data_IF_074835885931
#
_entry.id   IF_074835885931
#
_cell.length_a   1.000
_cell.length_b   1.000
_cell.length_c   1.000
_cell.angle_alpha   90.00
_cell.angle_beta   90.00
_cell.angle_gamma   90.00
#
_symmetry.space_group_name_H-M   'P 1'
#
loop_
_entity.id
_entity.type
_entity.pdbx_description
1 polymer ?
#
# COMPACT_ATOMS: atom_id res chain seq x y z
N UNK A 1 8.92 -9.18 -3.69
CA UNK A 1 8.97 -7.91 -2.96
C UNK A 1 9.86 -7.37 -1.79
N UNK A 2 10.12 -6.45 -1.64
CA UNK A 2 11.24 -5.39 -1.12
C UNK A 2 11.01 -5.73 0.70
N UNK A 3 11.73 -5.98 1.58
CA UNK A 3 11.41 -5.54 2.98
C UNK A 3 12.32 -5.35 3.31
N UNK A 4 13.04 -4.28 4.36
CA UNK A 4 13.95 -3.58 5.03
C UNK A 4 13.75 -4.66 6.38
N UNK A 5 13.30 -4.85 7.56
CA UNK A 5 13.18 -5.53 8.63
C UNK A 5 13.34 -6.87 7.94
N UNK A 6 14.90 -7.26 8.90
CA UNK A 6 15.49 -8.53 9.08
C UNK A 6 14.40 -9.71 9.37
N UNK A 7 13.58 -9.65 10.26
CA UNK A 7 12.80 -10.64 11.02
C UNK A 7 11.80 -10.66 9.60
N UNK A 8 10.94 -9.89 9.61
CA UNK A 8 9.66 -9.70 8.59
C UNK A 8 10.21 -10.53 7.08
N UNK A 9 11.79 -10.37 6.61
CA UNK A 9 11.51 -10.46 5.05
C UNK A 9 12.30 -12.40 5.44
N UNK A 10 12.59 -12.47 6.51
CA UNK A 10 12.83 -14.00 6.78
C UNK A 10 11.85 -15.05 6.97
N UNK A 11 10.90 -14.28 7.54
CA UNK A 11 9.27 -14.27 7.58
C UNK A 11 8.50 -14.83 6.07
N UNK A 12 8.78 -14.08 5.23
CA UNK A 12 8.34 -13.46 4.13
C UNK A 12 8.92 -15.00 3.15
N UNK A 13 10.29 -14.66 3.40
CA UNK A 13 11.11 -15.69 2.57
C UNK A 13 10.23 -17.38 2.82
N UNK A 14 10.10 -17.89 4.35
CA UNK A 14 9.73 -18.80 4.32
C UNK A 14 8.21 -18.61 3.82
N UNK A 15 7.43 -18.23 4.11
CA UNK A 15 6.22 -18.35 3.43
C UNK A 15 5.82 -18.12 1.82
N UNK A 16 6.93 -17.36 1.21
CA UNK A 16 7.44 -17.85 -0.30
C UNK A 16 7.46 -19.06 -0.66
N UNK A 17 8.47 -19.63 0.32
CA UNK A 17 9.00 -21.30 -0.01
C UNK A 17 8.04 -22.37 0.20
N UNK A 18 7.15 -22.13 0.92
CA UNK A 18 6.09 -22.89 1.38
C UNK A 18 4.81 -23.10 0.29
N UNK A 19 4.57 -22.09 -0.51
CA UNK A 19 3.78 -22.25 -1.56
C UNK A 19 4.17 -22.51 -2.43
N UNK A 20 3.40 -23.34 -3.36
CA UNK A 20 3.42 -23.80 -4.74
C UNK A 20 3.40 -22.93 -5.63
N UNK A 21 2.98 -21.30 -5.58
CA UNK A 21 2.96 -20.39 -6.37
C UNK A 21 4.51 -19.94 -6.32
N UNK A 22 5.33 -20.08 -5.11
CA UNK A 22 6.65 -19.53 -4.98
C UNK A 22 7.91 -19.21 -5.73
N UNK A 23 7.52 -20.26 -6.81
CA UNK A 23 8.82 -20.61 -8.09
C UNK A 23 8.81 -19.00 -8.68
N UNK A 24 7.90 -17.70 -8.82
CA UNK A 24 8.01 -16.58 -9.57
C UNK A 24 7.69 -15.54 -8.27
N UNK A 25 8.14 -15.65 -7.08
CA UNK A 25 8.12 -14.76 -5.97
C UNK A 25 9.93 -14.41 -5.46
N UNK A 26 10.11 -13.54 -5.91
CA UNK A 26 11.49 -12.79 -5.10
C UNK A 26 10.79 -11.93 -4.25
N UNK A 27 12.07 -12.15 -3.31
CA UNK A 27 11.96 -11.36 -1.91
C UNK A 27 13.76 -10.91 -1.74
N UNK A 28 13.38 -9.77 -1.32
CA UNK A 28 15.03 -8.54 -1.32
C UNK A 28 14.70 -7.90 -0.17
N UNK A 29 15.95 -8.21 0.32
CA UNK A 29 16.18 -7.49 1.96
C UNK A 29 16.88 -5.87 1.57
N UNK A 30 16.27 -5.36 1.94
CA UNK A 30 17.03 -3.56 1.53
C UNK A 30 15.88 -2.49 1.58
N UNK A 31 16.00 -1.22 1.71
CA UNK A 31 15.76 -0.67 2.18
C UNK A 31 14.82 -0.30 0.37
N UNK A 32 13.35 0.52 0.11
CA UNK A 32 12.42 0.53 -1.28
C UNK A 32 13.49 1.80 -1.71
N UNK A 33 14.36 2.87 -0.77
CA UNK A 33 14.81 3.64 -2.17
C UNK A 33 16.11 3.30 -2.76
N UNK A 34 16.64 2.33 -2.03
CA UNK A 34 17.58 1.37 -2.62
C UNK A 34 17.58 0.24 -3.83
N UNK A 35 16.40 0.08 -3.50
CA UNK A 35 16.06 -1.34 -4.42
C UNK A 35 16.28 -1.11 -5.94
N UNK A 36 17.03 -1.73 -6.71
CA UNK A 36 17.73 -1.98 -8.14
C UNK A 36 17.23 -3.11 -8.79
N UNK A 37 16.17 -3.35 -9.54
CA UNK A 37 15.82 -4.90 -10.29
C UNK A 37 16.86 -5.38 -10.86
N UNK A 38 17.85 -5.07 -11.21
CA UNK A 38 18.65 -5.88 -12.01
C UNK A 38 18.41 -5.62 -12.94
N UNK A 39 18.40 -6.74 -13.79
CA UNK A 39 17.52 -6.80 -15.23
C UNK A 39 16.32 -6.24 -15.34
N UNK A 40 15.54 -6.08 -14.48
CA UNK A 40 14.02 -5.70 -14.84
C UNK A 40 14.15 -4.09 -15.20
N UNK A 41 13.53 -3.58 -16.13
CA UNK A 41 13.99 -2.13 -15.96
C UNK A 41 12.76 -1.69 -15.56
N UNK A 42 11.79 -2.28 -15.34
CA UNK A 42 10.37 -1.48 -14.40
C UNK A 42 9.18 -2.75 -14.48
N UNK A 43 8.27 -2.57 -13.74
CA UNK A 43 6.80 -3.10 -13.43
C UNK A 43 5.51 -2.54 -14.12
N UNK A 44 5.17 -3.50 -13.98
CA UNK A 44 3.63 -3.39 -15.08
C UNK A 44 2.67 -2.79 -13.60
N UNK A 45 3.21 -3.45 -12.27
CA UNK A 45 1.86 -3.47 -11.26
C UNK A 45 2.96 -2.75 -9.86
N UNK A 46 2.85 -1.93 -8.98
CA UNK A 46 3.14 -1.84 -7.58
C UNK A 46 2.29 -1.85 -6.91
N UNK A 47 2.33 -2.51 -6.14
CA UNK A 47 1.63 -2.52 -4.46
C UNK A 47 1.91 -2.35 -3.33
N UNK A 48 1.82 -1.47 -2.56
CA UNK A 48 1.99 -1.06 -1.41
C UNK A 48 1.09 -0.56 -0.55
N UNK A 49 1.27 -1.48 0.82
CA UNK A 49 0.81 -0.28 2.02
C UNK A 49 1.87 -0.45 3.02
N UNK A 50 2.04 1.13 2.58
CA UNK A 50 3.65 2.06 3.01
C UNK A 50 3.21 2.39 4.60
N UNK A 51 4.76 2.44 5.59
CA UNK A 51 3.96 2.81 6.97
C UNK A 51 3.86 4.56 6.53
N UNK A 52 2.42 4.61 7.29
CA UNK A 52 2.24 6.37 7.95
C UNK A 52 2.42 6.45 8.84
N UNK A 53 3.46 6.97 9.18
CA UNK A 53 3.63 7.86 11.06
C UNK A 53 3.05 9.38 10.54
N UNK A 54 1.67 9.76 11.06
CA UNK A 54 1.73 10.73 11.41
C UNK A 54 2.40 10.98 12.82
N UNK A 55 3.09 12.75 12.49
CA UNK A 55 3.83 13.16 13.68
C UNK A 55 3.01 13.21 15.31
N UNK A 56 1.66 12.74 15.27
CA UNK A 56 1.06 12.91 16.30
C UNK A 56 1.29 11.71 17.28
N UNK A 57 2.06 10.66 17.72
CA UNK A 57 1.61 9.58 18.41
C UNK A 57 2.96 9.34 18.79
N UNK A 58 3.68 10.16 19.85
CA UNK A 58 5.01 10.41 20.00
C UNK A 58 4.65 9.57 21.77
N UNK A 59 4.78 8.33 21.70
CA UNK A 59 4.72 7.70 23.13
C UNK A 59 6.19 7.31 23.95
N UNK A 60 6.62 7.37 24.75
CA UNK A 60 7.68 7.76 25.60
C UNK A 60 8.65 6.18 24.99
N UNK A 61 8.64 5.32 24.22
CA UNK A 61 9.77 4.27 24.28
C UNK A 61 10.23 5.16 22.19
N UNK A 62 10.04 6.38 22.07
CA UNK A 62 10.05 7.00 21.05
C UNK A 62 11.46 7.41 20.62
N UNK A 63 12.71 7.12 21.59
CA UNK A 63 13.66 7.90 21.57
C UNK A 63 15.08 7.03 20.40
N UNK A 64 14.28 5.34 20.84
CA UNK A 64 15.20 4.56 20.21
C UNK A 64 14.48 4.52 18.74
N UNK A 65 13.03 4.74 18.56
CA UNK A 65 12.82 4.87 17.31
C UNK A 65 12.95 6.04 16.25
N UNK A 66 12.85 7.39 16.77
CA UNK A 66 13.58 8.64 16.55
C UNK A 66 14.54 8.17 15.54
N UNK A 67 15.50 7.31 15.67
CA UNK A 67 16.98 7.47 14.96
C UNK A 67 16.92 6.28 13.58
N UNK A 68 16.20 5.23 13.93
CA UNK A 68 15.49 4.94 12.96
C UNK A 68 14.41 5.13 11.85
N UNK A 69 13.36 6.35 12.38
CA UNK A 69 12.53 6.99 11.90
C UNK A 69 13.31 8.27 10.99
N UNK A 70 14.41 8.99 11.15
CA UNK A 70 15.06 9.83 10.36
C UNK A 70 15.26 9.39 8.82
N UNK A 71 15.18 8.00 8.93
CA UNK A 71 15.66 7.37 7.67
C UNK A 71 14.35 6.33 7.07
N UNK A 72 13.02 6.62 7.64
CA UNK A 72 11.88 6.02 7.28
C UNK A 72 11.67 6.40 6.22
N UNK A 73 10.75 5.64 5.02
CA UNK A 73 10.61 5.99 3.64
C UNK A 73 9.16 7.12 4.29
N UNK A 74 9.20 8.20 3.25
CA UNK A 74 8.17 9.30 3.45
C UNK A 74 7.84 8.93 1.95
N UNK A 75 6.64 9.97 1.85
CA UNK A 75 5.66 9.66 0.63
C UNK A 75 6.91 10.47 -0.68
N UNK A 76 7.85 11.52 -0.67
CA UNK A 76 8.83 12.38 -1.56
C UNK A 76 9.27 10.71 -1.92
N UNK A 77 10.43 9.83 -1.16
CA UNK A 77 11.05 9.03 -1.39
C UNK A 77 10.21 7.83 -1.91
N UNK A 78 9.10 7.60 -1.71
CA UNK A 78 8.38 6.51 -2.00
C UNK A 78 7.36 6.78 -3.47
N UNK A 79 7.28 8.28 -4.02
CA UNK A 79 7.01 8.73 -5.37
C UNK A 79 8.21 8.36 -6.18
N UNK A 80 9.73 9.16 -5.59
CA UNK A 80 10.84 8.67 -6.34
C UNK A 80 11.12 7.43 -6.68
N UNK A 81 11.07 6.40 -6.02
CA UNK A 81 11.07 5.01 -6.52
C UNK A 81 10.03 4.21 -7.14
N UNK A 82 9.01 5.00 -6.89
CA UNK A 82 7.57 4.63 -7.82
C UNK A 82 7.99 4.92 -8.95
N UNK A 83 8.18 6.28 -9.17
CA UNK A 83 8.69 6.74 -10.68
C UNK A 83 9.40 6.01 -11.40
N UNK A 84 10.80 5.92 -10.59
CA UNK A 84 11.72 5.24 -11.47
C UNK A 84 11.44 3.22 -11.74
N UNK A 85 10.45 2.45 -11.35
CA UNK A 85 10.45 1.43 -11.31
C UNK A 85 9.19 0.82 -12.00
N UNK A 86 7.95 2.36 -11.93
CA UNK A 86 7.13 1.41 -12.74
C UNK A 86 6.98 2.12 -14.27
N UNK A 87 6.82 0.98 -14.90
CA UNK A 87 6.48 1.31 -16.65
C UNK A 87 5.26 2.29 -16.85
N UNK A 88 5.77 2.95 -17.88
CA UNK A 88 5.02 4.16 -18.64
C UNK A 88 3.04 3.90 -18.26
N UNK A 89 2.95 2.89 -18.55
CA UNK A 89 1.21 1.77 -18.66
C UNK A 89 1.06 1.24 -17.48
N UNK A 90 2.36 1.10 -16.27
CA UNK A 90 2.28 0.52 -15.24
C UNK A 90 1.04 1.22 -14.02
N UNK A 91 0.80 0.48 -13.69
CA UNK A 91 -0.35 0.79 -11.88
C UNK A 91 0.44 0.69 -10.82
N UNK A 92 -0.35 1.76 -9.91
CA UNK A 92 0.52 1.63 -8.49
C UNK A 92 -1.07 1.70 -7.68
N UNK A 93 -0.96 0.73 -7.32
CA UNK A 93 -1.93 0.10 -6.05
C UNK A 93 -1.38 0.50 -4.09
N UNK A 94 -2.49 1.44 -3.47
CA UNK A 94 -1.96 1.58 -2.15
C UNK A 94 -3.18 1.74 -1.37
N UNK A 95 -2.75 1.50 0.17
CA UNK A 95 -3.56 1.48 0.81
C UNK A 95 -3.26 2.89 2.17
N UNK A 96 -3.83 3.96 2.57
CA UNK A 96 -3.48 5.00 3.10
C UNK A 96 -4.76 5.58 4.02
N UNK A 97 -4.63 5.94 5.66
CA UNK A 97 -5.92 6.71 5.92
C UNK A 97 -5.84 7.72 5.25
N UNK A 98 -7.71 8.55 5.34
CA UNK A 98 -7.83 9.54 4.21
C UNK A 98 -7.16 11.03 3.91
N UNK A 99 -6.25 11.16 5.29
CA UNK A 99 -5.66 12.37 5.31
C UNK A 99 -4.45 12.08 4.40
N UNK A 100 -3.61 10.84 5.09
CA UNK A 100 -2.46 10.67 4.06
C UNK A 100 -2.20 10.34 2.60
N UNK A 101 -3.84 10.05 1.92
CA UNK A 101 -4.11 9.87 1.04
C UNK A 101 -3.89 10.75 -0.21
N UNK A 102 -4.43 12.21 0.61
CA UNK A 102 -4.83 13.16 -0.03
C UNK A 102 -3.55 14.21 -0.50
N UNK A 103 -2.52 13.93 0.87
CA UNK A 103 -1.02 14.29 0.73
C UNK A 103 -0.22 13.96 -0.38
N UNK A 104 -0.24 12.24 -0.03
CA UNK A 104 -0.13 10.79 -1.19
C UNK A 104 0.12 11.94 -2.60
N UNK A 105 -1.72 11.81 -2.70
CA UNK A 105 -2.20 12.17 -4.12
C UNK A 105 -1.95 13.44 -4.90
N UNK A 106 -1.99 14.46 -4.20
CA UNK A 106 -0.89 15.78 -3.82
C UNK A 106 0.29 15.85 -4.85
N UNK A 107 1.06 15.09 -4.08
CA UNK A 107 2.37 14.86 -4.48
C UNK A 107 2.49 13.90 -5.52
N UNK A 108 2.32 12.92 -6.19
CA UNK A 108 1.51 12.11 -7.22
C UNK A 108 1.41 13.32 -8.34
N UNK A 109 0.35 14.28 -8.35
CA UNK A 109 -0.16 14.85 -9.59
C UNK A 109 0.66 15.82 -9.60
N UNK A 110 1.86 16.28 -9.13
CA UNK A 110 3.28 17.16 -9.26
C UNK A 110 4.10 16.86 -10.01
N UNK A 111 4.06 14.89 -9.90
CA UNK A 111 4.81 14.23 -10.42
C UNK A 111 4.51 13.41 -11.63
N UNK A 112 3.04 13.79 -12.01
CA UNK A 112 2.48 13.48 -13.47
C UNK A 112 1.61 12.07 -13.18
N UNK A 113 1.59 11.54 -11.95
CA UNK A 113 0.13 10.60 -11.57
C UNK A 113 -0.88 10.79 -11.40
N UNK A 114 -1.84 9.97 -11.51
CA UNK A 114 -3.54 10.56 -11.22
C UNK A 114 -3.83 9.30 -10.72
N UNK A 115 -4.83 9.74 -9.46
CA UNK A 115 -5.49 8.57 -9.10
C UNK A 115 -7.08 8.12 -10.40
N UNK A 116 -6.88 7.06 -10.29
CA UNK A 116 -8.15 6.47 -11.06
C UNK A 116 -8.78 5.65 -10.69
N UNK A 117 -8.74 5.11 -9.23
CA UNK A 117 -9.98 4.91 -8.63
C UNK A 117 -9.53 5.05 -7.32
N UNK A 118 -10.67 4.83 -6.49
CA UNK A 118 -10.42 4.86 -5.01
C UNK A 118 -11.99 4.40 -4.45
N UNK A 119 -11.26 3.33 -3.01
CA UNK A 119 -12.81 2.32 -2.13
C UNK A 119 -11.87 3.02 -1.34
N UNK A 120 -13.46 3.83 -0.74
CA UNK A 120 -13.17 4.19 0.82
C UNK A 120 -13.82 2.86 1.63
N UNK A 121 -12.92 2.72 2.44
CA UNK A 121 -13.00 1.83 3.87
C UNK A 121 -13.96 2.36 4.83
N UNK A 122 -15.03 1.78 5.41
CA UNK A 122 -15.52 1.76 6.53
C UNK A 122 -15.95 0.79 7.48
N UNK A 123 -15.52 1.11 8.53
CA UNK A 123 -15.72 -0.66 9.52
C UNK A 123 -17.51 -0.69 9.62
N UNK A 124 -18.25 0.51 9.73
CA UNK A 124 -19.60 0.47 9.52
C UNK A 124 -19.74 1.24 8.97
N UNK A 125 -21.45 0.96 8.41
CA UNK A 125 -22.19 2.53 7.47
C UNK A 125 -22.59 3.80 8.47
N UNK A 126 -22.38 3.98 9.54
CA UNK A 126 -22.03 4.97 10.75
C UNK A 126 -21.05 5.60 11.07
N UNK A 127 -19.71 4.35 10.32
CA UNK A 127 -18.63 5.28 10.90
C UNK A 127 -17.69 6.14 10.32
N UNK A 128 -16.60 6.77 10.52
CA UNK A 128 -15.69 7.02 9.52
C UNK A 128 -15.05 6.39 8.75
N UNK A 129 -14.70 6.92 7.43
CA UNK A 129 -14.02 6.37 6.28
C UNK A 129 -12.29 6.10 7.31
N UNK A 130 -11.69 4.87 7.41
CA UNK A 130 -10.48 4.93 8.05
C UNK A 130 -9.48 4.56 7.25
N UNK A 131 -9.83 4.07 6.06
CA UNK A 131 -8.59 3.94 5.12
C UNK A 131 -9.19 4.26 3.65
N UNK A 132 -8.05 4.37 2.78
CA UNK A 132 -8.94 4.35 1.40
C UNK A 132 -7.69 3.60 0.57
N UNK A 133 -8.73 2.48 -0.82
CA UNK A 133 -7.74 2.37 -1.02
C UNK A 133 -7.57 3.01 -2.54
N UNK A 134 -6.31 3.03 -3.34
CA UNK A 134 -6.04 3.99 -4.76
C UNK A 134 -5.55 3.12 -5.70
N UNK A 135 -5.51 3.12 -7.12
CA UNK A 135 -4.54 3.39 -7.77
C UNK A 135 -4.70 4.53 -8.43
N UNK A 136 -2.98 4.45 -8.82
CA UNK A 136 -2.77 5.85 -9.63
C UNK A 136 -2.13 5.00 -10.77
N UNK A 137 -2.14 5.99 -12.45
CA UNK A 137 -1.51 5.97 -13.56
C UNK A 137 -1.11 6.70 -13.82
N UNK A 138 0.23 7.13 -15.04
CA UNK A 138 0.28 8.38 -15.27
C UNK A 138 -0.58 8.68 -16.42
N UNK A 139 -1.50 8.16 -16.64
CA UNK A 139 -2.76 8.33 -17.86
C UNK A 139 -3.93 9.33 -17.19
N UNK A 140 -3.94 10.75 -17.21
CA UNK A 140 -5.31 10.92 -16.43
C UNK A 140 -6.28 10.65 -16.31
N UNK A 141 -7.36 10.60 -15.89
CA UNK A 141 -8.63 9.58 -16.49
C UNK A 141 -9.62 10.97 -16.42
N UNK A 142 -10.66 10.14 -17.33
CA UNK A 142 -11.14 11.50 -17.59
C UNK A 142 -12.29 11.79 -16.60
N UNK A 143 -12.42 10.29 -15.64
CA UNK A 143 -12.81 10.73 -14.33
C UNK A 143 -12.50 9.88 -13.67
N UNK A 144 -12.30 10.39 -12.28
CA UNK A 144 -11.68 9.21 -10.91
C UNK A 144 -13.27 8.62 -10.65
N UNK A 145 -12.94 7.36 -10.36
CA UNK A 145 -13.99 6.72 -9.87
C UNK A 145 -13.83 6.20 -8.34
N UNK A 146 -14.94 6.69 -7.91
CA UNK A 146 -15.06 7.10 -6.78
C UNK A 146 -16.56 5.72 -5.47
N UNK A 147 -15.70 4.53 -4.69
CA UNK A 147 -16.72 3.37 -4.35
C UNK A 147 -16.61 3.60 -3.07
N UNK A 148 -17.62 3.11 -2.11
CA UNK A 148 -17.53 3.05 -0.51
C UNK A 148 -17.52 1.25 -0.13
N UNK A 149 -16.71 0.92 0.42
CA UNK A 149 -16.80 -0.24 1.37
C UNK A 149 -17.11 -0.58 2.67
N UNK A 150 -17.86 -1.06 3.22
CA UNK A 150 -18.72 -1.17 4.54
C UNK A 150 -18.21 -2.57 4.77
N UNK A 151 -17.27 -2.59 6.09
CA UNK A 151 -16.78 -4.37 6.49
C UNK A 151 -17.87 -4.92 7.29
N UNK A 152 -18.19 -4.10 7.85
CA UNK A 152 -19.52 -5.02 8.93
C UNK A 152 -20.84 -4.49 8.78
N UNK A 153 -21.95 -5.01 8.97
CA UNK A 153 -23.46 -4.60 9.37
C UNK A 153 -23.56 -4.35 10.49
N UNK A 154 -24.95 -3.87 10.94
CA UNK A 154 -25.13 -3.08 12.28
C UNK A 154 -25.56 -4.44 13.22
N UNK A 155 -25.74 -5.74 12.87
CA UNK A 155 -25.30 -6.46 13.96
C UNK A 155 -23.61 -7.31 13.85
N UNK A 156 -22.64 -6.03 13.08
CA UNK A 156 -21.85 -6.33 13.75
C UNK A 156 -21.30 -8.04 12.54
N UNK A 157 -21.84 -8.45 11.52
CA UNK A 157 -21.51 -9.54 10.69
C UNK A 157 -21.07 -8.88 9.36
N UNK A 158 -19.57 -9.52 8.75
CA UNK A 158 -19.51 -8.69 8.00
C UNK A 158 -20.21 -9.02 6.43
N UNK A 159 -20.44 -7.39 6.06
CA UNK A 159 -21.31 -7.58 4.48
C UNK A 159 -21.13 -7.99 3.52
N UNK A 160 -22.07 -8.80 2.51
CA UNK A 160 -21.77 -9.74 1.57
C UNK A 160 -20.86 -9.18 0.72
N UNK A 161 -20.59 -7.98 0.01
CA UNK A 161 -19.57 -7.63 -0.60
C UNK A 161 -18.08 -7.50 -0.42
N UNK A 162 -17.81 -7.74 1.20
CA UNK A 162 -16.47 -7.41 1.86
C UNK A 162 -16.25 -8.99 2.26
N UNK A 163 -17.44 -9.78 1.82
CA UNK A 163 -17.28 -11.26 2.12
C UNK A 163 -16.54 -11.98 0.84
N UNK A 164 -17.61 -11.18 -0.29
CA UNK A 164 -17.44 -11.56 -2.09
C UNK A 164 -15.85 -10.77 -2.12
N UNK A 165 -15.16 -10.17 -2.01
CA UNK A 165 -14.23 -9.54 -2.27
C UNK A 165 -12.80 -10.46 -1.43
N UNK A 166 -13.27 -10.80 -0.34
CA UNK A 166 -12.45 -11.64 0.14
C UNK A 166 -12.19 -13.08 0.14
N UNK A 167 -12.96 -13.66 -0.17
CA UNK A 167 -14.18 -15.37 -0.17
C UNK A 167 -12.47 -16.47 0.07
N UNK A 168 -11.83 -15.83 -1.33
CA UNK A 168 -10.85 -16.93 -1.60
C UNK A 168 -9.22 -16.42 -1.17
N UNK A 169 -9.61 -15.81 -0.15
CA UNK A 169 -8.16 -15.08 0.92
C UNK A 169 -7.89 -15.37 2.06
N UNK A 170 -10.11 -15.68 2.76
CA UNK A 170 -9.97 -15.74 3.92
C UNK A 170 -10.24 -17.20 4.41
N UNK A 171 -9.53 -17.61 5.45
CA UNK A 171 -10.36 -19.41 5.95
C UNK A 171 -11.37 -18.69 6.63
N UNK A 172 -12.15 -17.96 7.08
CA UNK A 172 -13.63 -18.31 7.41
C UNK A 172 -13.99 -16.64 7.51
N UNK A 173 -14.84 -16.46 7.34
CA UNK A 173 -16.15 -15.50 7.57
C UNK A 173 -17.19 -15.71 8.46
#
# INVERSE_FOLDING_TARGET
MVEIDKEAFEQARQNVSFNKLGINIKVHQQAFQEFEPGNIEQYDLIITNPPYYSRQLQSSKQKINLARHEQGLNFTDLWTGIDRLLKTEGMLWLILPPKEMEAFKSLGTEKGFYANTQTLLQDRETSKVHRVIASFARKKPKQSQKTGLVIKDANNAYTPEYIDLLRDYMLHF
#
